data_IF_377762706187
#
_entry.id   IF_377762706187
#
_cell.length_a   1.000
_cell.length_b   1.000
_cell.length_c   1.000
_cell.angle_alpha   90.00
_cell.angle_beta   90.00
_cell.angle_gamma   90.00
#
_symmetry.space_group_name_H-M   'P 1'
#
loop_
_entity.id
_entity.type
_entity.pdbx_description
1 polymer ?
#
# COMPACT_ATOMS: atom_id res chain seq x y z
N UNK A 1 -1.48 12.63 29.22
CA UNK A 1 -1.52 13.53 28.47
C UNK A 1 -1.08 13.15 27.34
N UNK A 2 -2.13 12.60 26.51
CA UNK A 2 -2.06 12.31 25.00
C UNK A 2 -1.78 13.35 23.97
N UNK A 3 -0.71 12.85 23.28
CA UNK A 3 0.04 14.15 22.32
C UNK A 3 -0.94 13.59 21.29
N UNK A 4 -1.37 15.19 20.70
CA UNK A 4 -2.52 15.34 19.65
C UNK A 4 -2.05 14.78 17.91
N UNK A 5 -3.16 14.16 17.26
CA UNK A 5 -3.47 13.44 16.13
C UNK A 5 -2.37 13.87 15.49
N UNK A 6 -1.05 13.49 15.19
CA UNK A 6 -0.70 13.13 13.53
C UNK A 6 -0.98 12.41 12.18
N UNK A 7 -1.49 13.44 11.52
CA UNK A 7 -2.07 12.55 10.52
C UNK A 7 -1.34 11.03 10.04
N UNK A 8 -2.21 10.15 10.14
CA UNK A 8 -1.49 8.65 9.62
C UNK A 8 -2.11 8.35 8.08
N UNK A 9 -1.26 8.42 7.33
CA UNK A 9 -1.62 7.75 5.80
C UNK A 9 -2.22 6.02 6.30
N UNK A 10 -3.49 5.87 5.46
CA UNK A 10 -3.60 4.39 6.16
C UNK A 10 -4.73 3.90 4.53
N UNK A 11 -4.47 3.19 4.48
CA UNK A 11 -5.35 2.38 3.74
C UNK A 11 -6.57 1.62 3.72
N UNK A 12 -7.51 1.92 3.58
CA UNK A 12 -9.04 1.86 3.63
C UNK A 12 -9.48 0.66 2.28
N UNK A 13 -10.36 -0.27 2.88
CA UNK A 13 -10.67 -1.27 1.62
C UNK A 13 -12.40 -1.08 1.68
N UNK A 14 -12.54 -0.58 0.77
CA UNK A 14 -14.64 -0.06 0.50
C UNK A 14 -15.06 1.05 1.07
N UNK A 15 -16.14 1.47 0.87
CA UNK A 15 -16.92 2.58 1.62
C UNK A 15 -16.81 2.26 3.23
N UNK A 16 -16.88 3.10 3.45
CA UNK A 16 -17.23 3.26 4.67
C UNK A 16 -16.52 2.57 6.18
N UNK A 17 -15.08 1.93 5.54
CA UNK A 17 -13.88 1.15 6.57
C UNK A 17 -13.30 1.79 7.23
N UNK A 18 -13.17 1.86 8.06
CA UNK A 18 -12.45 2.81 9.66
C UNK A 18 -11.48 2.42 9.95
N UNK A 19 -11.02 1.02 9.39
CA UNK A 19 -9.69 -0.18 9.88
C UNK A 19 -8.79 0.08 8.61
N UNK A 20 -7.25 1.27 8.71
CA UNK A 20 -6.23 0.70 7.94
C UNK A 20 -6.31 -0.46 7.79
N UNK A 21 -5.98 -1.47 6.85
CA UNK A 21 -4.98 -2.47 6.53
C UNK A 21 -3.88 -2.51 6.26
N UNK A 22 -2.87 -1.35 5.26
CA UNK A 22 -1.53 -1.36 5.25
C UNK A 22 -1.01 -0.12 5.58
N UNK A 23 0.02 0.35 6.35
CA UNK A 23 1.31 1.04 6.53
C UNK A 23 2.23 1.03 6.72
N UNK A 24 2.91 2.04 6.48
CA UNK A 24 4.63 1.70 7.36
C UNK A 24 4.87 1.54 8.81
N UNK A 25 5.37 0.45 8.99
CA UNK A 25 6.17 0.03 10.13
C UNK A 25 6.97 1.49 10.76
N UNK A 26 6.87 1.97 12.20
CA UNK A 26 7.65 3.18 12.76
C UNK A 26 8.85 3.07 12.29
N UNK A 27 10.01 3.84 12.56
CA UNK A 27 10.84 3.85 12.46
C UNK A 27 11.77 2.95 11.12
N UNK A 28 11.12 3.13 9.50
CA UNK A 28 11.62 2.41 8.65
C UNK A 28 11.68 3.63 7.66
N UNK A 29 12.69 4.32 7.34
CA UNK A 29 13.02 5.04 6.07
C UNK A 29 12.36 5.32 5.50
N UNK A 30 12.17 6.24 5.05
CA UNK A 30 11.07 7.00 3.78
C UNK A 30 11.76 6.16 2.47
N UNK A 31 12.89 5.99 2.09
CA UNK A 31 13.26 5.41 0.94
C UNK A 31 13.32 4.12 0.92
N UNK A 32 13.40 3.65 1.67
CA UNK A 32 13.56 1.69 2.10
C UNK A 32 11.58 1.61 1.64
N UNK A 33 10.87 2.23 1.94
CA UNK A 33 9.95 2.65 1.56
C UNK A 33 9.13 2.45 0.57
N UNK A 34 9.62 3.42 0.06
CA UNK A 34 9.07 3.82 -1.88
C UNK A 34 9.96 2.14 -2.43
N UNK A 35 10.86 2.09 -2.58
CA UNK A 35 11.76 1.13 -2.91
C UNK A 35 10.74 -0.38 -2.94
N UNK A 36 10.62 -0.72 -1.64
CA UNK A 36 9.36 -2.17 -1.88
C UNK A 36 8.44 -1.70 -1.78
N UNK A 37 7.81 -0.10 -2.14
CA UNK A 37 6.18 0.51 -3.30
C UNK A 37 6.43 -0.19 -4.55
N UNK A 38 7.90 0.37 -5.07
CA UNK A 38 8.08 -0.51 -6.51
C UNK A 38 8.41 -1.83 -6.64
N UNK A 39 8.71 -2.20 -5.87
CA UNK A 39 8.71 -3.88 -5.87
C UNK A 39 7.77 -4.55 -5.95
N UNK A 40 6.40 -3.96 -5.14
CA UNK A 40 4.98 -4.59 -5.06
C UNK A 40 3.89 -4.42 -5.91
N UNK A 41 4.62 -2.61 -6.80
CA UNK A 41 4.03 -2.33 -7.95
C UNK A 41 4.45 -3.55 -9.74
N UNK A 42 5.62 -3.81 -9.37
CA UNK A 42 6.13 -4.65 -9.94
C UNK A 42 5.50 -5.77 -10.32
N UNK A 43 5.41 -6.62 -8.81
CA UNK A 43 4.50 -8.36 -8.77
C UNK A 43 2.81 -7.74 -9.22
N UNK A 44 2.31 -6.79 -8.55
CA UNK A 44 0.77 -6.43 -8.61
C UNK A 44 1.26 -6.11 -10.77
N UNK A 45 1.64 -5.17 -11.01
CA UNK A 45 1.59 -5.68 -12.68
C UNK A 45 1.63 -7.02 -13.46
N UNK A 46 2.27 -7.91 -13.13
CA UNK A 46 2.68 -9.13 -13.68
C UNK A 46 1.31 -9.98 -13.14
N UNK A 47 0.84 -10.07 -11.95
CA UNK A 47 -0.52 -10.51 -11.36
C UNK A 47 -1.18 -9.98 -12.17
N UNK A 48 -1.45 -9.16 -12.75
CA UNK A 48 -2.60 -8.56 -13.35
C UNK A 48 -2.66 -8.80 -14.67
N UNK A 49 -1.62 -9.15 -15.35
CA UNK A 49 -1.85 -9.43 -16.50
C UNK A 49 -1.88 -10.52 -16.57
N UNK A 50 -1.04 -11.85 -16.18
CA UNK A 50 -0.93 -13.18 -16.04
C UNK A 50 -2.51 -13.35 -15.83
N UNK A 51 -3.10 -13.45 -14.56
CA UNK A 51 -4.36 -13.66 -13.91
C UNK A 51 -5.53 -13.10 -15.13
N UNK A 52 -5.23 -11.89 -16.35
CA UNK A 52 -5.91 -11.53 -17.06
C UNK A 52 -6.09 -12.26 -17.98
N UNK A 53 -5.33 -13.16 -18.47
CA UNK A 53 -4.56 -13.99 -19.48
C UNK A 53 -5.24 -15.66 -19.31
N UNK A 54 -5.18 -15.83 -18.01
CA UNK A 54 -5.70 -16.84 -17.65
C UNK A 54 -6.37 -17.02 -16.93
N UNK A 55 -7.21 -16.06 -16.76
CA UNK A 55 -8.38 -16.27 -16.37
C UNK A 55 -8.80 -16.66 -14.45
N UNK A 56 -7.28 -16.31 -14.24
CA UNK A 56 -7.46 -16.62 -12.85
C UNK A 56 -7.46 -15.31 -11.75
N UNK A 57 -8.93 -15.57 -11.54
CA UNK A 57 -9.45 -14.71 -10.34
C UNK A 57 -8.32 -13.96 -9.07
N UNK A 58 -7.63 -15.45 -8.87
CA UNK A 58 -7.49 -15.01 -7.60
C UNK A 58 -5.91 -14.71 -7.36
N UNK A 59 -5.26 -14.25 -8.89
CA UNK A 59 -3.95 -13.37 -9.26
C UNK A 59 -4.50 -12.07 -9.87
N UNK A 60 -6.03 -11.60 -10.11
CA UNK A 60 -6.21 -10.34 -10.04
C UNK A 60 -6.37 -10.15 -9.22
N UNK A 61 -6.74 -10.48 -7.64
CA UNK A 61 -7.14 -9.92 -6.27
C UNK A 61 -6.30 -10.29 -6.07
N UNK A 62 -5.28 -10.89 -5.60
CA UNK A 62 -3.87 -10.97 -4.97
C UNK A 62 -3.03 -9.45 -5.62
N UNK A 63 -3.42 -9.31 -7.28
CA UNK A 63 -2.98 -7.73 -7.51
C UNK A 63 -3.01 -6.63 -7.22
N UNK A 64 -4.35 -6.68 -7.22
CA UNK A 64 -5.15 -5.84 -6.52
C UNK A 64 -4.44 -5.26 -4.73
N UNK A 65 -4.59 -6.65 -4.29
CA UNK A 65 -3.97 -6.06 -2.75
C UNK A 65 -2.36 -5.84 -2.71
N UNK A 66 -1.58 -6.19 -3.86
CA UNK A 66 -0.25 -5.59 -3.78
C UNK A 66 -0.22 -4.09 -4.37
N UNK A 67 -1.31 -3.87 -5.12
CA UNK A 67 -1.19 -2.18 -5.91
C UNK A 67 -2.20 -1.49 -4.24
N UNK A 68 -2.70 -1.80 -3.61
CA UNK A 68 -3.06 -1.10 -2.57
C UNK A 68 -2.47 -1.00 -1.38
N UNK A 69 -1.02 -2.13 -1.17
CA UNK A 69 -0.18 -2.02 -0.53
C UNK A 69 0.86 -1.09 -0.73
N UNK A 70 1.82 -0.91 -2.14
CA UNK A 70 2.44 -0.11 -2.90
C UNK A 70 1.71 1.60 -2.38
N UNK A 71 0.07 1.91 -2.65
CA UNK A 71 0.03 2.97 -2.59
C UNK A 71 0.41 3.41 -1.18
N UNK A 72 -0.24 2.70 -0.01
CA UNK A 72 0.00 2.86 1.01
C UNK A 72 1.24 3.33 1.65
N UNK A 73 2.24 2.83 1.09
CA UNK A 73 3.51 3.02 1.34
C UNK A 73 4.13 4.32 0.66
N UNK A 74 3.54 4.62 -0.42
CA UNK A 74 3.78 5.78 -1.18
C UNK A 74 3.04 7.02 -0.46
N UNK A 75 1.57 6.91 0.14
CA UNK A 75 1.27 7.86 0.73
C UNK A 75 2.15 8.02 2.14
N UNK A 76 1.92 6.75 2.91
CA UNK A 76 2.97 7.51 4.16
C UNK A 76 4.78 7.43 3.53
N UNK A 77 5.43 7.22 2.56
CA UNK A 77 6.37 7.83 2.51
C UNK A 77 6.53 9.27 1.89
N UNK A 78 5.33 9.91 1.45
CA UNK A 78 5.25 11.19 0.78
C UNK A 78 5.32 12.31 2.09
N UNK A 79 4.23 11.56 3.24
CA UNK A 79 3.79 12.54 4.41
C UNK A 79 5.42 12.39 5.29
N UNK A 80 5.51 11.36 5.41
CA UNK A 80 6.70 11.23 6.04
C UNK A 80 7.94 12.56 5.76
N UNK A 81 8.18 12.66 4.43
CA UNK A 81 9.25 13.39 3.63
C UNK A 81 8.30 15.13 3.69
N UNK A 82 6.85 15.61 4.20
CA UNK A 82 6.44 16.80 4.22
C UNK A 82 6.83 17.13 5.71
N UNK A 83 7.36 16.38 6.51
CA UNK A 83 7.45 16.71 8.14
C UNK A 83 9.08 16.68 8.41
#
# INVERSE_FOLDING_TARGET
>A
MANPCQPMPYFYQGEGQTHPLFRIAEGIPCRSAREQASELMGYARDLSLTGLMDGDQQMMWASHYFAAMAKALLDDAELGLMR
#
